data_IF_958768146381
#
_entry.id   IF_958768146381
#
_cell.length_a   1.000
_cell.length_b   1.000
_cell.length_c   1.000
_cell.angle_alpha   90.00
_cell.angle_beta   90.00
_cell.angle_gamma   90.00
#
_symmetry.space_group_name_H-M   'P 1'
#
loop_
_entity.id
_entity.type
_entity.pdbx_description
1 polymer ?
#
# COMPACT_ATOMS: atom_id res chain seq x y z
N UNK A 1 2.77 22.90 -22.60
CA UNK A 1 3.40 22.98 -21.57
C UNK A 1 3.39 21.26 -21.13
N UNK A 2 3.60 19.74 -21.30
CA UNK A 2 3.57 19.09 -21.13
C UNK A 2 3.15 18.73 -19.71
N UNK A 3 1.46 18.07 -19.06
CA UNK A 3 1.69 18.17 -17.86
C UNK A 3 2.61 16.85 -17.31
N UNK A 4 3.29 17.28 -16.75
CA UNK A 4 4.38 16.16 -16.02
C UNK A 4 3.48 15.38 -15.18
N UNK A 5 3.16 14.12 -16.16
CA UNK A 5 2.87 12.73 -14.78
C UNK A 5 3.37 12.21 -13.52
N UNK A 6 2.40 12.99 -12.99
CA UNK A 6 2.92 12.33 -11.53
C UNK A 6 3.60 10.91 -11.30
N UNK A 7 4.55 10.12 -10.95
CA UNK A 7 5.24 8.98 -10.79
C UNK A 7 4.28 8.01 -10.25
N UNK A 8 3.79 7.16 -10.70
CA UNK A 8 3.16 6.34 -10.21
C UNK A 8 2.65 6.13 -8.56
N UNK A 9 4.01 5.89 -7.85
CA UNK A 9 3.85 5.98 -6.69
C UNK A 9 3.17 6.96 -5.70
N UNK A 10 2.87 8.09 -6.47
CA UNK A 10 2.88 9.20 -5.94
C UNK A 10 1.03 9.33 -6.52
N UNK A 11 1.05 8.59 -6.85
CA UNK A 11 -1.02 8.62 -7.61
C UNK A 11 -1.56 7.59 -6.96
N UNK A 12 -0.69 6.12 -6.34
CA UNK A 12 -1.35 5.39 -5.56
C UNK A 12 -1.67 6.14 -4.40
N UNK A 13 -0.49 6.77 -3.57
CA UNK A 13 -0.60 7.29 -2.19
C UNK A 13 -1.97 8.31 -2.94
N UNK A 14 -2.11 9.22 -3.39
CA UNK A 14 -3.78 9.67 -3.60
C UNK A 14 -4.77 9.11 -3.72
N UNK A 15 -4.80 7.85 -3.32
CA UNK A 15 -6.13 7.43 -3.84
C UNK A 15 -6.83 6.97 -2.37
N UNK A 16 -7.78 7.23 -2.39
CA UNK A 16 -8.69 7.01 -1.17
C UNK A 16 -8.24 6.17 -0.16
N UNK A 17 -8.43 5.84 1.10
CA UNK A 17 -7.91 5.12 1.62
C UNK A 17 -8.42 3.42 1.58
N UNK A 18 -9.68 3.56 1.35
CA UNK A 18 -10.14 2.34 0.90
C UNK A 18 -9.67 1.60 -0.42
N UNK A 19 -9.44 2.50 -1.50
CA UNK A 19 -8.68 2.30 -3.12
C UNK A 19 -7.43 1.98 -2.97
N UNK A 20 -6.57 2.59 -1.59
CA UNK A 20 -4.97 1.99 -1.84
C UNK A 20 -5.10 0.61 -0.86
N UNK A 21 -5.78 0.44 0.22
CA UNK A 21 -6.09 -0.68 0.56
C UNK A 21 -6.26 -2.04 -0.12
N UNK A 22 -7.03 -1.82 -1.29
CA UNK A 22 -7.20 -2.36 -2.19
C UNK A 22 -6.41 -2.64 -3.00
N UNK A 23 -5.28 -1.70 -3.59
CA UNK A 23 -4.46 -1.98 -4.76
C UNK A 23 -3.02 -2.49 -3.66
N UNK A 24 -3.10 -2.52 -2.13
CA UNK A 24 -1.88 -3.26 -1.68
C UNK A 24 -1.86 -4.58 -1.47
N UNK A 25 -3.61 -4.96 -1.72
CA UNK A 25 -4.21 -6.34 -1.17
C UNK A 25 -3.53 -7.32 -3.11
N UNK A 26 -3.51 -6.12 -3.81
CA UNK A 26 -3.21 -6.95 -5.45
C UNK A 26 -2.24 -6.61 -5.31
N UNK A 27 -1.41 -6.03 -5.03
CA UNK A 27 0.26 -5.99 -4.98
C UNK A 27 1.10 -7.36 -4.12
N UNK A 28 0.68 -7.52 -3.05
CA UNK A 28 0.89 -8.46 -1.87
C UNK A 28 0.21 -10.25 -3.16
N UNK A 29 -0.81 -9.98 -3.63
CA UNK A 29 -1.26 -11.34 -4.19
C UNK A 29 -0.28 -11.61 -5.50
N UNK A 30 -0.38 -10.40 -6.28
CA UNK A 30 0.86 -10.46 -7.11
C UNK A 30 2.21 -10.66 -7.55
N UNK A 31 2.55 -10.71 -6.00
CA UNK A 31 3.71 -11.57 -5.97
C UNK A 31 4.10 -13.20 -5.55
N UNK A 32 4.62 -13.83 -6.74
CA UNK A 32 5.12 -15.21 -6.59
C UNK A 32 6.30 -15.54 -5.90
N UNK A 33 6.24 -17.31 -5.76
CA UNK A 33 7.33 -16.85 -5.12
C UNK A 33 8.60 -16.93 -5.76
N UNK A 34 8.49 -16.84 -7.01
CA UNK A 34 10.07 -16.45 -7.85
C UNK A 34 10.32 -14.99 -7.92
N UNK A 35 9.77 -13.96 -7.19
CA UNK A 35 9.57 -12.49 -6.34
C UNK A 35 10.90 -11.91 -6.35
N UNK A 36 11.62 -12.78 -5.96
CA UNK A 36 13.05 -12.37 -4.84
C UNK A 36 12.58 -11.95 -3.55
N UNK A 37 11.26 -11.66 -3.21
CA UNK A 37 10.54 -11.08 -1.97
C UNK A 37 10.33 -12.24 -1.01
N UNK A 38 11.48 -11.44 0.19
CA UNK A 38 10.79 -12.36 1.38
C UNK A 38 9.94 -12.95 1.92
N UNK A 39 9.73 -14.26 1.82
CA UNK A 39 8.78 -15.19 2.47
C UNK A 39 8.17 -14.51 3.71
N UNK A 40 8.91 -14.35 4.42
CA UNK A 40 8.74 -13.47 6.17
C UNK A 40 8.11 -12.35 6.08
N UNK A 41 8.56 -11.10 5.07
CA UNK A 41 7.63 -10.02 4.92
C UNK A 41 6.62 -10.24 4.15
N UNK A 42 6.78 -11.04 3.15
CA UNK A 42 5.04 -11.00 2.70
C UNK A 42 3.87 -11.65 3.65
N UNK A 43 4.42 -12.87 4.17
CA UNK A 43 3.82 -13.10 5.50
C UNK A 43 3.17 -11.90 6.29
N UNK A 44 4.59 -11.20 6.96
CA UNK A 44 3.83 -10.00 7.46
C UNK A 44 2.65 -8.71 6.58
N UNK A 45 3.46 -8.59 5.49
CA UNK A 45 2.52 -7.84 4.33
C UNK A 45 1.13 -8.55 4.50
N UNK A 46 0.75 -9.68 4.40
CA UNK A 46 -0.64 -10.23 4.05
C UNK A 46 -1.32 -9.86 5.73
N UNK A 47 -0.35 -10.30 7.05
CA UNK A 47 -1.30 -10.29 7.79
C UNK A 47 -1.92 -8.57 8.39
N UNK A 48 -1.02 -7.82 7.95
CA UNK A 48 -0.99 -6.52 8.08
C UNK A 48 -2.06 -5.89 7.30
N UNK A 49 -2.28 -6.31 5.84
CA UNK A 49 -3.70 -5.75 4.93
C UNK A 49 -4.73 -6.53 6.01
N UNK A 50 -4.84 -7.85 5.77
CA UNK A 50 -5.97 -8.42 6.64
C UNK A 50 -5.95 -7.66 8.04
N UNK A 51 -5.64 -7.07 9.06
CA UNK A 51 -5.63 -6.31 10.03
C UNK A 51 -6.47 -5.28 9.52
N UNK A 52 -5.77 -4.36 9.13
CA UNK A 52 -6.63 -3.21 8.25
C UNK A 52 -7.89 -2.67 8.00
N UNK A 53 -7.82 -4.24 7.04
CA UNK A 53 -8.88 -4.42 6.04
C UNK A 53 -10.55 -4.79 7.11
N UNK A 54 -10.24 -5.35 8.21
CA UNK A 54 -10.91 -5.72 9.67
C UNK A 54 -11.04 -4.61 10.53
N UNK A 55 -10.54 -3.62 10.50
CA UNK A 55 -10.56 -2.47 11.32
C UNK A 55 -9.83 -2.87 12.49
N UNK A 56 -9.55 -4.33 12.76
CA UNK A 56 -8.69 -4.48 14.15
C UNK A 56 -7.23 -3.37 14.38
N UNK A 57 -6.57 -2.89 13.17
CA UNK A 57 -5.82 -1.92 13.24
C UNK A 57 -6.42 -0.51 12.55
N UNK A 58 -5.99 0.73 13.36
CA UNK A 58 -6.58 1.88 12.51
C UNK A 58 -5.14 1.96 11.32
N UNK A 59 -5.71 2.49 9.94
CA UNK A 59 -4.51 2.93 8.99
C UNK A 59 -3.82 3.86 9.30
N UNK A 60 -2.71 4.31 8.93
CA UNK A 60 -2.52 5.74 9.33
C UNK A 60 -2.45 6.36 8.37
N UNK A 61 -2.80 8.01 8.56
CA UNK A 61 -2.52 9.12 7.33
C UNK A 61 -1.26 9.31 6.98
N UNK A 62 -1.27 9.72 6.00
CA UNK A 62 0.07 10.12 5.11
C UNK A 62 1.10 10.93 6.32
N UNK A 63 0.33 11.94 6.90
CA UNK A 63 1.65 12.67 8.09
C UNK A 63 1.81 11.82 8.86
N UNK A 64 0.85 10.69 9.72
CA UNK A 64 1.04 9.99 10.31
C UNK A 64 2.64 8.94 9.79
N UNK A 65 1.88 8.90 8.75
CA UNK A 65 3.72 7.58 7.88
C UNK A 65 4.77 8.13 7.93
N UNK A 66 4.47 9.32 7.21
CA UNK A 66 5.74 10.39 6.47
C UNK A 66 5.96 11.38 7.11
N UNK A 67 5.65 12.10 8.37
CA UNK A 67 5.45 13.49 8.66
C UNK A 67 5.36 14.60 7.33
N UNK A 68 4.36 14.00 6.37
CA UNK A 68 3.90 15.40 5.63
C UNK A 68 2.46 15.30 4.97
N UNK A 69 1.60 16.07 4.53
CA UNK A 69 0.41 16.13 3.66
C UNK A 69 0.21 15.79 2.58
N UNK A 70 -0.25 15.24 1.73
CA UNK A 70 -0.75 14.71 0.29
C UNK A 70 -1.12 16.11 -0.23
#
# INVERSE_FOLDING_TARGET
>A
MPATKLPLRQRALKLPARKRLGLAALLIESVTADSGVDPALLKELKKRSHELQSGKVRGLSTEEAYGFSL
#
